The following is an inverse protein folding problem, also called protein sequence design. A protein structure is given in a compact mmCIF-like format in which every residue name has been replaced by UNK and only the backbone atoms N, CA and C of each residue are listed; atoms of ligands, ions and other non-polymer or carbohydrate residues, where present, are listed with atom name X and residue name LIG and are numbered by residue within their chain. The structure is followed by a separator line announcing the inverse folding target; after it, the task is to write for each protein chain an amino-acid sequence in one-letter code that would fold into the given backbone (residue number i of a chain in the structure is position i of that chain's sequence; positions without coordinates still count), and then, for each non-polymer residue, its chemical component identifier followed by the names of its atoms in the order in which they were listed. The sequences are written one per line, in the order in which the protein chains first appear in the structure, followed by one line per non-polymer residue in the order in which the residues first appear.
data_IF_086161506090
#
_entry.id   IF_086161506090
#
_cell.length_a   1.000
_cell.length_b   1.000
_cell.length_c   1.000
_cell.angle_alpha   90.00
_cell.angle_beta   90.00
_cell.angle_gamma   90.00
#
_symmetry.space_group_name_H-M   'P 1'
#
loop_
_entity.id
_entity.type
_entity.pdbx_description
1 polymer ?
#
# COMPACT_ATOMS: atom_id res chain seq x y z
N UNK A 1 -9.73 -22.39 9.78
CA UNK A 1 -9.83 -21.29 9.38
C UNK A 1 -8.57 -21.42 9.42
N UNK A 2 -7.15 -21.12 8.60
CA UNK A 2 -5.92 -20.62 8.87
C UNK A 2 -6.17 -19.69 8.38
N UNK A 3 -5.79 -18.90 9.45
CA UNK A 3 -5.61 -17.50 9.47
C UNK A 3 -3.88 -17.44 8.79
N UNK A 4 -3.72 -17.02 7.41
CA UNK A 4 -2.38 -16.73 6.64
C UNK A 4 -1.79 -16.26 7.28
N UNK A 5 -0.92 -15.55 8.34
CA UNK A 5 -0.66 -14.43 8.80
C UNK A 5 0.32 -13.71 7.76
N UNK A 6 -0.40 -12.56 6.99
CA UNK A 6 -0.14 -11.80 6.36
C UNK A 6 1.54 -11.00 6.61
N UNK A 7 2.60 -11.53 7.13
CA UNK A 7 3.57 -10.96 7.16
C UNK A 7 4.14 -9.55 6.08
N UNK A 8 4.65 -8.65 7.07
CA UNK A 8 5.04 -8.04 6.18
C UNK A 8 6.07 -7.88 5.32
N UNK A 9 6.69 -6.81 4.17
CA UNK A 9 7.18 -7.22 3.18
C UNK A 9 7.98 -5.56 3.32
N UNK A 10 8.93 -5.77 2.50
CA UNK A 10 10.11 -4.54 2.00
C UNK A 10 10.16 -4.25 0.41
N UNK A 11 9.85 -3.39 0.48
CA UNK A 11 9.51 -2.62 -1.29
C UNK A 11 10.85 -1.41 -1.26
N UNK A 12 11.55 -1.22 -2.51
CA UNK A 12 12.22 -0.17 -2.46
C UNK A 12 11.99 0.82 -3.13
N UNK A 13 11.69 2.14 -2.60
CA UNK A 13 11.37 3.52 -3.51
C UNK A 13 12.21 4.65 -3.20
N UNK A 14 12.86 5.32 -4.26
CA UNK A 14 13.61 6.63 -4.43
C UNK A 14 14.68 6.40 -3.70
N UNK A 15 15.54 4.86 -3.35
CA UNK A 15 16.47 5.01 -2.92
C UNK A 15 15.82 4.66 -1.22
N UNK A 16 14.82 4.62 -0.39
CA UNK A 16 14.57 4.27 0.50
C UNK A 16 13.96 2.79 0.69
N UNK A 17 13.90 1.74 1.62
CA UNK A 17 13.43 0.98 1.73
C UNK A 17 12.60 1.12 3.05
N UNK A 18 10.99 0.66 2.51
CA UNK A 18 9.65 0.87 2.84
C UNK A 18 8.76 -0.60 3.43
N UNK A 19 8.61 -0.70 4.94
CA UNK A 19 8.08 -1.69 5.09
C UNK A 19 6.39 -1.71 4.86
N UNK A 20 5.98 -2.55 4.21
CA UNK A 20 4.44 -2.48 3.71
C UNK A 20 3.61 -3.78 4.81
N UNK A 21 2.59 -3.60 5.10
CA UNK A 21 1.86 -4.45 6.23
C UNK A 21 0.62 -4.06 5.39
N UNK A 22 -0.20 -5.17 5.26
CA UNK A 22 -1.36 -5.56 4.86
C UNK A 22 -2.21 -5.51 5.90
N UNK A 23 -3.51 -4.33 6.28
CA UNK A 23 -4.64 -4.80 7.01
C UNK A 23 -5.79 -5.16 5.98
N UNK A 24 -7.01 -5.04 7.08
CA UNK A 24 -8.25 -4.80 6.26
C UNK A 24 -9.36 -4.27 7.39
N UNK A 25 -10.07 -3.04 6.85
CA UNK A 25 -11.13 -2.49 7.73
C UNK A 25 -12.32 -3.03 6.87
N UNK A 26 -13.00 -3.79 7.56
CA UNK A 26 -14.03 -4.38 6.90
C UNK A 26 -13.88 -5.52 6.16
N UNK A 27 -14.34 -4.87 4.90
CA UNK A 27 -13.75 -5.48 3.34
C UNK A 27 -13.07 -4.63 2.52
N UNK A 28 -12.68 -3.24 3.05
CA UNK A 28 -11.79 -2.52 2.23
C UNK A 28 -9.96 -2.94 2.62
N UNK A 29 -9.35 -3.34 1.87
CA UNK A 29 -7.73 -3.74 1.83
C UNK A 29 -7.10 -2.52 1.81
N UNK A 30 -6.31 -2.50 2.95
CA UNK A 30 -5.29 -1.05 3.01
C UNK A 30 -3.84 -1.54 2.70
N UNK A 31 -2.86 -0.78 3.09
CA UNK A 31 -1.51 -0.99 3.01
C UNK A 31 -0.89 0.08 3.91
N UNK A 32 -0.54 -0.37 5.50
CA UNK A 32 0.23 0.48 6.12
C UNK A 32 1.86 0.84 5.57
N UNK A 33 2.09 2.09 5.42
CA UNK A 33 3.63 2.06 4.51
C UNK A 33 4.42 2.98 5.83
N UNK A 34 5.59 2.27 6.09
CA UNK A 34 6.94 2.61 7.06
C UNK A 34 7.67 3.07 6.48
N UNK A 35 8.16 4.33 6.51
CA UNK A 35 9.25 4.75 6.25
C UNK A 35 10.38 4.87 7.31
N UNK A 36 11.65 3.97 6.64
CA UNK A 36 12.82 4.27 7.57
C UNK A 36 13.34 5.68 8.61
N UNK A 37 13.07 6.58 7.38
CA UNK A 37 13.43 8.37 7.89
C UNK A 37 12.37 8.81 8.94
N UNK A 38 11.97 7.90 9.69
CA UNK A 38 10.52 7.77 10.35
C UNK A 38 9.92 8.60 10.46
N UNK A 39 9.55 9.61 8.84
CA UNK A 39 7.99 10.04 8.71
C UNK A 39 6.94 9.76 9.17
N UNK A 40 6.42 10.47 9.10
CA UNK A 40 4.52 9.72 9.03
C UNK A 40 4.41 8.73 8.17
N UNK A 41 3.61 7.56 9.01
CA UNK A 41 3.29 6.46 8.27
C UNK A 41 1.99 6.71 6.81
N UNK A 42 2.02 6.06 6.37
CA UNK A 42 0.98 6.41 4.86
C UNK A 42 0.42 5.10 5.00
N UNK A 43 -1.04 5.47 5.07
CA UNK A 43 -2.00 4.45 4.54
C UNK A 43 -2.61 4.18 3.05
N UNK A 44 -2.19 3.34 2.34
CA UNK A 44 -2.41 3.36 1.31
C UNK A 44 -4.03 2.74 0.71
N UNK A 45 -5.02 2.96 0.26
CA UNK A 45 -6.20 2.18 -0.48
C UNK A 45 -6.39 1.96 -1.93
N UNK A 46 -7.64 1.48 -2.36
CA UNK A 46 -7.34 1.69 -3.65
C UNK A 46 -9.12 1.99 -3.70
N UNK A 47 -8.94 3.51 -4.37
CA UNK A 47 -10.15 3.82 -4.36
C UNK A 47 -11.04 3.70 -5.64
N UNK A 48 -12.68 4.18 -6.10
CA UNK A 48 -12.65 4.07 -7.33
C UNK A 48 -13.50 5.42 -7.73
N UNK A 49 -12.99 5.79 -8.99
CA UNK A 49 -13.67 6.91 -9.16
C UNK A 49 -14.69 7.20 -9.88
N UNK A 50 -15.56 8.39 -10.02
CA UNK A 50 -16.92 8.52 -10.79
C UNK A 50 -16.91 7.80 -12.16
N UNK A 51 -15.79 7.59 -12.74
CA UNK A 51 -15.67 6.98 -14.04
C UNK A 51 -15.42 5.05 -14.43
N UNK A 52 -15.26 4.97 -12.55
CA UNK A 52 -15.30 3.66 -11.98
C UNK A 52 -13.75 3.20 -12.28
N UNK A 53 -12.87 3.65 -12.44
CA UNK A 53 -11.14 3.56 -12.68
C UNK A 53 -10.42 3.40 -10.91
N UNK A 54 -10.15 2.60 -11.27
CA UNK A 54 -9.29 2.07 -9.71
C UNK A 54 -8.15 3.17 -9.43
N UNK A 55 -7.92 3.32 -8.73
CA UNK A 55 -6.84 4.32 -8.10
C UNK A 55 -6.10 4.62 -6.94
N UNK A 56 -4.95 3.95 -6.76
CA UNK A 56 -4.39 4.30 -5.43
C UNK A 56 -4.14 6.02 -4.83
N UNK A 57 -5.15 5.75 -3.72
CA UNK A 57 -5.35 6.89 -2.87
C UNK A 57 -4.46 6.93 -1.07
N UNK A 58 -4.24 7.93 -0.53
CA UNK A 58 -3.70 8.39 0.68
C UNK A 58 -4.56 8.56 2.21
N UNK A 59 -4.70 7.95 3.08
CA UNK A 59 -4.97 8.36 4.42
C UNK A 59 -3.82 8.32 5.48
N UNK A 60 -3.76 9.58 6.00
CA UNK A 60 -4.53 10.91 5.48
C UNK A 60 -4.62 11.38 4.22
N UNK A 61 -5.54 12.66 3.70
CA UNK A 61 -5.28 12.85 2.74
C UNK A 61 -4.05 14.05 2.72
N UNK A 62 -3.92 14.76 1.08
CA UNK A 62 -2.77 15.41 0.96
C UNK A 62 -1.27 14.42 0.72
N UNK A 63 -0.94 13.34 0.03
CA UNK A 63 -0.19 12.49 0.08
C UNK A 63 -0.88 11.97 -0.93
N UNK A 64 -1.22 11.92 -2.24
CA UNK A 64 -1.49 11.58 -3.23
C UNK A 64 -0.93 11.28 -4.03
N UNK A 65 0.43 12.18 -4.24
CA UNK A 65 1.68 12.11 -4.66
C UNK A 65 2.21 10.61 -4.58
N UNK A 66 2.78 10.23 -3.48
CA UNK A 66 3.25 9.28 -2.88
C UNK A 66 2.06 8.03 -3.17
N UNK A 67 1.16 8.11 -2.87
CA UNK A 67 0.11 6.76 -3.37
C UNK A 67 0.29 6.79 -4.68
N UNK A 68 0.39 7.60 -5.52
CA UNK A 68 0.93 6.97 -7.14
C UNK A 68 1.41 6.65 -7.16
N UNK A 69 2.78 6.47 -6.91
CA UNK A 69 4.14 5.85 -7.00
C UNK A 69 4.27 4.80 -6.09
N UNK A 70 3.95 4.78 -5.04
CA UNK A 70 4.33 3.47 -3.89
C UNK A 70 3.16 2.59 -4.83
N UNK A 71 2.11 3.26 -4.99
CA UNK A 71 0.84 2.08 -5.01
C UNK A 71 1.20 0.93 -5.87
N UNK A 72 2.33 1.33 -7.10
CA UNK A 72 1.78 0.18 -8.33
C UNK A 72 3.12 -0.84 -7.73
N UNK A 73 3.76 -0.44 -6.91
CA UNK A 73 5.48 -1.12 -6.36
C UNK A 73 4.26 -2.60 -6.02
N UNK A 74 3.44 -2.02 -4.80
CA UNK A 74 2.57 -3.42 -4.20
C UNK A 74 1.86 -4.04 -4.94
N UNK A 75 1.49 -3.56 -5.98
CA UNK A 75 0.88 -4.08 -6.84
C UNK A 75 1.77 -5.50 -7.90
N UNK A 76 2.72 -4.73 -8.01
CA UNK A 76 3.93 -6.01 -8.49
C UNK A 76 4.28 -6.82 -7.87
N UNK A 77 4.65 -6.27 -6.47
CA UNK A 77 5.17 -7.45 -5.43
C UNK A 77 3.81 -8.43 -5.09
N UNK A 78 2.72 -8.17 -5.48
CA UNK A 78 1.76 -9.63 -5.25
C UNK A 78 1.29 -10.08 -6.12
N UNK A 79 1.46 -9.38 -7.73
CA UNK A 79 1.57 -9.89 -8.93
C UNK A 79 2.87 -10.82 -9.03
N UNK A 80 3.96 -10.80 -8.65
CA UNK A 80 5.34 -11.63 -8.41
C UNK A 80 5.36 -12.67 -7.76
N UNK A 81 4.32 -12.76 -6.69
CA UNK A 81 4.35 -13.51 -5.82
C UNK A 81 3.21 -14.64 -5.90
N UNK A 82 2.21 -14.60 -7.29
CA UNK A 82 1.47 -15.23 -7.18
C UNK A 82 1.56 -15.78 -8.71
N UNK A 83 3.17 -15.69 -8.65
CA UNK A 83 3.81 -16.52 -10.20
C UNK A 83 4.31 -17.63 -9.66
#
# INVERSE_FOLDING_TARGET
MVIDEIKPFTIEFKGQSLTVSEHYIGEERIFRILFEDKRKPLTLAVGINSQKQKFWTSIPQGRQEEAGEIGPLIAWYYKEKKK
#
